data_IF_008127561618
#
_entry.id   IF_008127561618
#
_cell.length_a   1.000
_cell.length_b   1.000
_cell.length_c   1.000
_cell.angle_alpha   90.00
_cell.angle_beta   90.00
_cell.angle_gamma   90.00
#
_symmetry.space_group_name_H-M   'P 1'
#
loop_
_entity.id
_entity.type
_entity.pdbx_description
1 polymer ?
#
# COMPACT_ATOMS: atom_id res chain seq x y z
N UNK A 1 -24.64 24.92 -8.50
CA UNK A 1 -23.19 24.55 -9.01
C UNK A 1 -22.59 24.28 -7.34
N UNK A 2 -22.22 23.32 -7.59
CA UNK A 2 -22.22 22.39 -6.28
C UNK A 2 -20.92 21.87 -5.65
N UNK A 3 -19.92 23.06 -5.91
CA UNK A 3 -18.37 22.50 -5.70
C UNK A 3 -17.71 21.25 -6.14
N UNK A 4 -16.88 20.80 -6.39
CA UNK A 4 -15.53 19.83 -6.47
C UNK A 4 -14.65 19.38 -5.63
N UNK A 5 -14.96 18.37 -4.91
CA UNK A 5 -14.29 17.72 -4.11
C UNK A 5 -12.95 17.44 -4.87
N UNK A 6 -11.76 18.55 -4.71
CA UNK A 6 -10.25 18.78 -4.67
C UNK A 6 -9.43 18.07 -3.29
N UNK A 7 -8.41 17.72 -3.83
CA UNK A 7 -7.73 16.78 -2.72
C UNK A 7 -7.16 17.89 -1.72
N UNK A 8 -7.13 19.24 -1.65
CA UNK A 8 -7.09 20.15 -1.07
C UNK A 8 -8.18 20.55 -0.12
N UNK A 9 -9.40 20.18 -0.42
CA UNK A 9 -10.62 20.64 0.10
C UNK A 9 -10.72 19.30 1.05
N UNK A 10 -10.28 18.14 0.08
CA UNK A 10 -10.27 17.02 0.99
C UNK A 10 -9.68 16.69 2.14
N UNK A 11 -8.47 17.46 2.11
CA UNK A 11 -7.17 17.34 3.40
C UNK A 11 -7.95 18.29 4.31
N UNK A 12 -8.51 19.31 3.76
CA UNK A 12 -9.03 20.10 4.80
C UNK A 12 -10.28 19.80 5.76
N UNK A 13 -10.95 18.92 5.25
CA UNK A 13 -12.77 18.00 5.35
C UNK A 13 -12.07 17.57 6.68
N UNK A 14 -10.87 16.28 5.79
CA UNK A 14 -9.75 15.17 6.83
C UNK A 14 -9.76 16.07 8.57
N UNK A 15 -9.16 17.37 8.08
CA UNK A 15 -8.26 17.79 9.15
C UNK A 15 -9.44 18.89 10.32
N UNK A 16 -10.47 18.99 9.60
CA UNK A 16 -11.86 19.61 10.93
C UNK A 16 -12.94 18.47 10.99
N UNK A 17 -12.85 17.24 10.18
CA UNK A 17 -13.67 16.17 10.87
C UNK A 17 -12.93 15.56 12.60
N UNK A 18 -11.42 15.76 12.30
CA UNK A 18 -11.34 15.06 13.78
C UNK A 18 -11.30 16.50 14.62
N UNK A 19 -11.80 17.52 14.79
CA UNK A 19 -11.78 18.34 15.96
C UNK A 19 -13.31 18.49 16.17
N UNK A 20 -13.80 17.40 17.72
CA UNK A 20 -15.17 17.12 18.04
C UNK A 20 -15.50 18.18 18.81
N UNK A 21 -14.65 19.45 19.01
CA UNK A 21 -15.39 20.77 19.76
C UNK A 21 -16.00 21.98 19.04
N UNK A 22 -16.06 22.26 18.09
CA UNK A 22 -16.41 22.83 16.90
C UNK A 22 -17.36 22.08 15.88
N UNK A 23 -18.37 22.79 15.28
CA UNK A 23 -19.18 22.61 14.03
C UNK A 23 -18.23 23.21 13.14
N UNK A 24 -17.86 22.53 11.78
CA UNK A 24 -17.91 22.98 10.65
C UNK A 24 -18.74 22.29 9.51
N UNK A 25 -18.58 23.61 8.31
CA UNK A 25 -19.34 22.94 7.17
C UNK A 25 -18.49 23.71 5.88
N UNK A 26 -18.67 22.74 4.65
CA UNK A 26 -18.03 23.26 3.83
C UNK A 26 -19.05 24.64 2.41
N UNK A 27 -17.93 25.68 2.50
CA UNK A 27 -18.88 26.44 1.89
C UNK A 27 -18.81 26.18 0.19
N UNK A 28 -19.69 25.66 -0.33
CA UNK A 28 -19.76 25.84 -1.48
C UNK A 28 -19.59 26.89 -2.91
N UNK A 29 -19.97 28.18 -2.26
CA UNK A 29 -18.94 28.93 -2.59
C UNK A 29 -17.52 29.58 -3.14
N UNK A 30 -17.20 29.06 -1.94
CA UNK A 30 -15.66 29.49 -1.10
C UNK A 30 -14.61 28.16 -1.65
N UNK A 31 -15.39 26.96 -1.79
CA UNK A 31 -14.49 26.02 -1.55
C UNK A 31 -13.69 25.32 -0.42
N UNK A 32 -14.16 25.80 0.85
CA UNK A 32 -13.26 25.93 1.82
C UNK A 32 -13.95 25.73 2.99
N UNK A 33 -13.55 25.26 4.21
CA UNK A 33 -14.14 24.29 5.54
C UNK A 33 -14.34 25.79 6.45
N UNK A 34 -15.25 26.29 6.59
CA UNK A 34 -15.12 27.33 7.73
C UNK A 34 -16.08 26.81 8.77
N UNK A 35 -16.46 27.62 10.10
CA UNK A 35 -17.11 27.12 11.54
C UNK A 35 -18.04 27.66 10.95
N UNK A 36 -18.97 27.11 11.53
CA UNK A 36 -20.53 27.28 11.56
C UNK A 36 -21.55 28.34 11.56
N UNK A 37 -20.13 28.66 13.30
CA UNK A 37 -20.89 30.17 14.07
C UNK A 37 -20.34 31.02 13.02
N UNK A 38 -19.65 31.28 12.10
CA UNK A 38 -18.99 32.19 11.14
C UNK A 38 -20.07 32.47 10.34
N UNK A 39 -20.62 31.78 9.87
CA UNK A 39 -21.56 31.81 8.67
C UNK A 39 -23.23 32.31 8.96
N UNK A 40 -23.13 32.49 10.51
CA UNK A 40 -24.20 33.29 10.93
C UNK A 40 -25.69 32.41 10.78
N UNK A 41 -25.60 31.12 10.22
CA UNK A 41 -26.63 30.35 10.39
C UNK A 41 -26.56 29.31 11.83
N UNK A 42 -27.99 28.96 11.92
CA UNK A 42 -28.03 28.04 13.10
C UNK A 42 -28.10 26.55 12.66
N UNK A 43 -27.81 25.88 11.23
CA UNK A 43 -27.77 25.01 10.98
C UNK A 43 -27.00 24.77 9.56
N UNK A 44 -26.62 23.92 8.81
CA UNK A 44 -26.03 23.60 7.45
C UNK A 44 -27.34 24.15 6.31
N UNK A 45 -26.74 24.86 5.56
CA UNK A 45 -28.22 25.16 4.39
C UNK A 45 -27.89 24.38 2.74
N UNK A 46 -28.07 23.57 2.53
CA UNK A 46 -27.90 22.19 1.68
C UNK A 46 -27.49 23.01 0.57
N UNK A 47 -27.96 24.58 0.33
CA UNK A 47 -27.99 25.00 -0.83
C UNK A 47 -25.94 25.65 -0.99
N UNK A 48 -26.14 26.11 -0.05
CA UNK A 48 -24.43 27.11 0.22
C UNK A 48 -23.44 26.09 1.18
N UNK A 49 -24.04 25.88 2.27
CA UNK A 49 -22.96 25.20 3.27
C UNK A 49 -23.70 23.69 4.01
N UNK A 50 -22.55 22.92 3.32
CA UNK A 50 -22.76 21.08 3.45
C UNK A 50 -22.02 20.54 5.17
N UNK A 51 -22.80 20.57 5.83
CA UNK A 51 -22.24 19.22 6.88
C UNK A 51 -21.24 18.83 6.71
N UNK A 52 -20.10 18.36 7.37
CA UNK A 52 -19.17 17.37 7.15
C UNK A 52 -19.47 16.16 6.99
N UNK A 53 -18.89 14.96 6.56
CA UNK A 53 -19.19 13.63 7.11
C UNK A 53 -19.05 13.43 8.88
N UNK A 54 -20.20 12.44 8.93
CA UNK A 54 -20.42 12.27 10.12
C UNK A 54 -18.89 11.46 11.00
N UNK A 55 -18.60 12.01 11.81
CA UNK A 55 -17.15 11.66 12.71
C UNK A 55 -17.30 11.13 14.42
N UNK A 56 -17.32 10.20 14.68
CA UNK A 56 -17.47 10.20 16.33
C UNK A 56 -16.32 9.84 16.89
N UNK A 57 -16.15 10.04 18.23
CA UNK A 57 -14.96 9.25 18.88
C UNK A 57 -14.94 8.04 19.06
N UNK A 58 -16.23 7.02 18.80
CA UNK A 58 -16.25 5.66 18.47
C UNK A 58 -15.44 5.05 17.00
N UNK A 59 -16.05 6.25 16.19
CA UNK A 59 -14.90 6.03 14.20
C UNK A 59 -13.54 6.23 14.87
N UNK A 60 -13.45 6.87 15.63
CA UNK A 60 -11.60 7.24 15.47
C UNK A 60 -11.21 6.08 16.66
N UNK A 61 -11.94 5.55 17.49
CA UNK A 61 -11.36 4.08 17.88
C UNK A 61 -11.59 3.18 17.69
N UNK A 62 -12.48 2.94 16.26
CA UNK A 62 -12.74 1.71 15.72
C UNK A 62 -11.65 1.90 14.76
N UNK A 63 -10.94 2.82 14.43
CA UNK A 63 -10.59 3.36 13.59
C UNK A 63 -8.72 3.04 13.76
N UNK A 64 -8.34 3.25 14.57
CA UNK A 64 -7.70 2.52 15.72
C UNK A 64 -7.08 1.04 15.91
N UNK A 65 -8.71 0.56 16.24
CA UNK A 65 -8.64 -0.86 16.55
C UNK A 65 -8.65 -1.50 15.38
N UNK A 66 -8.57 -1.24 14.43
CA UNK A 66 -9.20 -2.40 13.08
C UNK A 66 -7.31 -2.23 12.68
N UNK A 67 -6.66 -0.96 12.46
CA UNK A 67 -5.23 -0.51 11.76
C UNK A 67 -4.33 -1.67 12.78
N UNK A 68 -4.75 -1.63 14.42
CA UNK A 68 -4.01 -2.28 15.06
C UNK A 68 -4.04 -3.90 14.83
N UNK A 69 -5.18 -4.18 14.86
CA UNK A 69 -5.24 -5.46 14.72
C UNK A 69 -4.65 -5.87 13.19
N UNK A 70 -4.65 -5.33 12.35
CA UNK A 70 -3.78 -5.30 10.72
C UNK A 70 -2.50 -5.09 10.70
N UNK A 71 -1.86 -4.75 11.67
CA UNK A 71 -0.61 -4.47 12.02
C UNK A 71 0.72 -5.21 12.04
N UNK A 72 0.94 -5.67 11.37
CA UNK A 72 2.62 -6.98 10.48
C UNK A 72 3.67 -6.76 11.67
N UNK A 73 3.55 -5.51 12.76
CA UNK A 73 4.82 -5.64 13.64
C UNK A 73 4.58 -5.86 15.47
N UNK A 74 4.97 -6.86 15.22
CA UNK A 74 4.20 -7.99 16.95
C UNK A 74 4.46 -7.09 17.74
N UNK A 75 6.16 -6.20 18.05
CA UNK A 75 6.27 -5.33 19.26
C UNK A 75 5.54 -3.94 19.74
N UNK A 76 5.19 -3.57 18.36
CA UNK A 76 4.01 -2.48 18.43
C UNK A 76 2.62 -2.71 18.09
N UNK A 77 2.44 -3.90 17.70
CA UNK A 77 1.00 -4.23 17.84
C UNK A 77 0.50 -4.37 19.08
N UNK A 78 1.58 -4.74 20.38
CA UNK A 78 1.13 -5.43 21.56
C UNK A 78 1.73 -4.00 22.41
N UNK A 79 2.02 -3.25 22.19
CA UNK A 79 1.68 -1.55 22.78
C UNK A 79 0.83 -0.90 22.50
N UNK A 80 0.31 -1.16 21.01
CA UNK A 80 -0.82 -0.52 21.01
C UNK A 80 -1.98 -1.33 21.33
N UNK A 81 -2.07 -2.38 21.49
CA UNK A 81 -2.86 -3.50 21.88
C UNK A 81 -3.56 -2.94 23.56
N UNK A 82 -2.34 -2.57 23.97
CA UNK A 82 -2.31 -2.06 25.84
C UNK A 82 -2.94 -1.01 26.14
N UNK A 83 -2.61 0.38 24.85
CA UNK A 83 -3.20 1.17 24.83
C UNK A 83 -4.86 1.42 24.84
N UNK A 84 -5.39 0.66 23.48
CA UNK A 84 -6.57 0.48 23.10
C UNK A 84 -7.25 -0.31 24.67
N UNK A 85 -6.84 -1.39 25.42
CA UNK A 85 -7.53 -1.66 26.31
C UNK A 85 -7.25 -0.82 27.48
N UNK A 86 -6.38 0.66 27.72
CA UNK A 86 -6.47 1.55 28.66
C UNK A 86 -7.77 2.54 28.62
N UNK A 87 -8.72 2.59 28.05
CA UNK A 87 -10.00 3.19 28.37
C UNK A 87 -10.00 4.65 28.57
N UNK A 88 -8.81 4.93 28.66
CA UNK A 88 -8.35 6.66 29.45
C UNK A 88 -7.42 7.16 28.16
N UNK A 89 -7.41 8.01 27.53
CA UNK A 89 -6.49 8.97 26.80
C UNK A 89 -6.04 8.03 26.04
N UNK A 90 -6.53 7.58 24.98
CA UNK A 90 -6.70 6.30 23.96
C UNK A 90 -5.53 7.01 22.77
N UNK A 91 -6.67 7.92 22.49
CA UNK A 91 -5.90 8.28 20.97
C UNK A 91 -4.47 9.53 21.18
N UNK A 92 -4.29 10.07 22.37
CA UNK A 92 -3.22 10.91 23.12
C UNK A 92 -1.69 10.04 23.11
N UNK A 93 -2.36 8.61 23.67
CA UNK A 93 -1.12 7.47 24.44
C UNK A 93 -0.91 6.87 23.02
N UNK A 94 -1.71 6.00 21.92
CA UNK A 94 -1.41 5.80 20.75
C UNK A 94 -0.52 6.67 19.91
N UNK A 95 -0.86 8.36 19.99
CA UNK A 95 0.60 9.63 18.97
C UNK A 95 1.66 9.06 20.34
N UNK A 96 1.50 8.56 21.52
CA UNK A 96 2.71 8.52 21.76
C UNK A 96 3.30 7.28 21.97
N UNK A 97 2.88 6.33 21.68
CA UNK A 97 3.36 4.84 21.35
C UNK A 97 3.63 4.90 19.86
N UNK A 98 3.15 5.29 18.91
CA UNK A 98 3.12 5.41 17.68
C UNK A 98 5.01 5.86 17.07
N UNK A 99 5.20 7.21 18.14
CA UNK A 99 6.15 7.79 18.07
C UNK A 99 7.83 7.00 18.07
N UNK A 100 7.32 6.41 18.66
CA UNK A 100 9.08 5.31 19.73
C UNK A 100 8.87 4.09 18.10
N UNK A 101 7.95 3.85 17.04
CA UNK A 101 7.85 3.62 16.09
C UNK A 101 7.67 4.06 14.78
N UNK A 102 8.63 5.01 14.02
CA UNK A 102 8.69 5.79 13.26
C UNK A 102 8.27 5.11 11.61
N UNK A 103 8.36 3.59 11.57
CA UNK A 103 7.60 2.91 10.62
C UNK A 103 6.08 2.58 10.97
N UNK A 104 6.25 2.15 12.13
CA UNK A 104 4.24 2.58 12.58
C UNK A 104 3.32 3.73 12.48
N UNK A 105 4.18 4.76 12.86
CA UNK A 105 3.60 5.70 12.60
C UNK A 105 3.24 6.31 11.36
N UNK A 106 4.54 6.06 9.94
CA UNK A 106 4.45 6.16 8.24
C UNK A 106 2.69 5.63 8.33
N UNK A 107 3.03 4.10 8.37
CA UNK A 107 1.86 3.16 8.17
C UNK A 107 0.24 3.72 9.07
N UNK A 108 0.19 4.59 9.97
CA UNK A 108 -0.74 4.83 10.84
C UNK A 108 -1.28 5.94 10.07
N UNK A 109 -0.34 6.86 9.28
CA UNK A 109 -0.97 8.44 8.56
C UNK A 109 -1.64 8.04 7.27
N UNK A 110 -0.71 6.72 6.40
CA UNK A 110 -1.43 6.02 5.24
C UNK A 110 -2.82 5.63 5.00
N UNK A 111 -2.86 4.56 6.70
CA UNK A 111 -4.55 4.09 7.11
C UNK A 111 -4.84 5.05 7.32
N UNK A 112 -4.73 5.72 8.02
CA UNK A 112 -6.08 7.19 8.67
C UNK A 112 -6.40 7.93 7.02
N UNK A 113 -5.57 8.41 6.43
CA UNK A 113 -5.44 9.45 5.18
C UNK A 113 -6.94 8.25 4.51
N UNK A 114 -6.62 7.01 4.02
CA UNK A 114 -7.07 6.57 3.32
C UNK A 114 -8.37 6.11 3.71
N UNK A 115 -8.69 5.64 5.06
CA UNK A 115 -9.87 5.24 5.84
C UNK A 115 -10.72 6.62 5.42
N UNK A 116 -10.02 7.70 5.75
CA UNK A 116 -10.90 8.98 5.67
C UNK A 116 -11.04 9.48 4.82
N UNK A 117 -10.47 9.17 4.20
CA UNK A 117 -10.80 9.57 1.94
C UNK A 117 -12.14 8.72 1.63
N UNK A 118 -12.11 7.61 1.94
CA UNK A 118 -12.77 6.66 1.42
C UNK A 118 -14.68 7.49 2.17
N UNK A 119 -14.27 7.37 3.19
CA UNK A 119 -15.61 8.05 4.25
C UNK A 119 -15.88 9.01 3.10
N UNK A 120 -15.31 10.27 2.86
CA UNK A 120 -15.38 11.54 2.50
C UNK A 120 -15.97 10.93 0.76
N UNK A 121 -15.45 10.69 0.30
CA UNK A 121 -15.79 10.09 -1.06
C UNK A 121 -17.13 9.11 -1.16
N UNK A 122 -17.98 8.46 -0.14
CA UNK A 122 -18.82 8.05 0.26
C UNK A 122 -20.26 9.53 0.74
N UNK A 123 -19.48 9.94 1.22
CA UNK A 123 -20.48 11.17 1.70
C UNK A 123 -20.89 12.55 0.43
N UNK A 124 -19.14 12.46 -0.27
CA UNK A 124 -19.29 13.32 -1.63
C UNK A 124 -20.39 12.99 -2.44
N UNK A 125 -20.42 11.40 -2.51
CA UNK A 125 -21.56 11.11 -3.51
C UNK A 125 -22.83 10.98 -3.13
N UNK A 126 -22.72 10.72 -1.65
CA UNK A 126 -24.31 11.41 -1.30
C UNK A 126 -25.08 12.56 -1.96
N UNK A 127 -23.97 13.91 -1.94
CA UNK A 127 -24.44 15.14 -1.95
C UNK A 127 -24.68 15.23 -3.73
N UNK A 128 -23.41 14.21 -4.49
CA UNK A 128 -23.67 14.52 -5.74
C UNK A 128 -25.35 13.77 -6.00
N UNK A 129 -25.86 12.89 -5.52
CA UNK A 129 -27.06 12.35 -5.82
C UNK A 129 -28.06 13.05 -5.34
N UNK A 130 -28.01 13.90 -4.39
CA UNK A 130 -28.96 15.11 -3.91
C UNK A 130 -28.97 15.74 -5.23
N UNK A 131 -27.84 16.52 -5.98
CA UNK A 131 -27.80 17.00 -6.92
C UNK A 131 -28.06 16.89 -8.29
N UNK A 132 -28.43 15.61 -7.88
CA UNK A 132 -29.21 14.98 -9.56
C UNK A 132 -27.76 14.57 -10.63
N UNK A 133 -26.68 14.46 -9.75
CA UNK A 133 -25.49 13.93 -10.66
C UNK A 133 -25.27 12.51 -10.60
N UNK A 134 -24.23 11.73 -11.24
CA UNK A 134 -23.97 10.46 -11.21
C UNK A 134 -22.96 10.42 -9.85
N UNK A 135 -23.22 9.08 -9.78
CA UNK A 135 -21.80 9.16 -8.35
C UNK A 135 -20.70 8.79 -9.19
N UNK A 136 -19.45 9.38 -8.32
CA UNK A 136 -18.34 8.87 -8.75
C UNK A 136 -18.24 7.28 -8.18
N UNK A 137 -17.38 6.68 -9.28
CA UNK A 137 -17.08 4.99 -8.96
C UNK A 137 -16.26 6.08 -7.75
N UNK A 138 -16.29 4.86 -6.54
CA UNK A 138 -15.56 4.83 -5.26
C UNK A 138 -14.15 4.21 -5.62
N UNK A 139 -13.39 4.64 -5.08
CA UNK A 139 -11.92 3.73 -5.24
C UNK A 139 -11.90 2.79 -4.55
N UNK A 140 -12.13 1.59 -6.00
CA UNK A 140 -12.21 0.04 -5.54
C UNK A 140 -11.03 0.50 -3.91
N UNK A 141 -11.27 -1.00 -2.89
CA UNK A 141 -10.10 -1.09 -2.20
C UNK A 141 -8.61 -1.38 -2.52
N UNK A 142 -8.86 -1.45 -3.67
CA UNK A 142 -7.47 -1.51 -5.04
C UNK A 142 -7.13 -0.12 -5.28
N UNK A 143 -7.59 0.66 -5.35
CA UNK A 143 -6.96 1.95 -5.11
C UNK A 143 -5.81 2.67 -4.36
N UNK A 144 -4.56 1.34 -4.42
CA UNK A 144 -3.59 1.79 -3.75
C UNK A 144 -2.54 2.76 -4.80
N UNK A 145 -3.30 3.26 -5.86
CA UNK A 145 -2.54 3.70 -7.17
C UNK A 145 -1.68 4.92 -6.81
N UNK A 146 -2.56 6.35 -5.68
CA UNK A 146 -2.27 7.66 -5.82
C UNK A 146 -1.76 7.61 -4.40
N UNK A 147 -1.69 7.00 -3.03
CA UNK A 147 -0.64 7.33 -2.18
C UNK A 147 0.79 7.23 -1.81
N UNK A 148 1.35 6.00 -3.28
CA UNK A 148 2.83 5.84 -3.14
C UNK A 148 3.22 7.25 -3.66
N UNK A 149 2.29 8.05 -4.58
CA UNK A 149 3.29 8.90 -5.02
C UNK A 149 3.75 10.39 -4.17
N UNK A 150 3.62 10.49 -2.96
CA UNK A 150 3.80 11.60 -2.10
C UNK A 150 5.19 11.01 -0.82
N UNK A 151 5.02 9.74 -0.46
CA UNK A 151 6.50 9.51 0.23
C UNK A 151 7.42 8.60 -0.36
N UNK A 152 7.31 8.28 -1.42
CA UNK A 152 7.94 6.94 -2.43
C UNK A 152 8.43 7.31 -3.65
N UNK A 153 9.15 7.25 -4.22
CA UNK A 153 10.06 7.50 -5.00
C UNK A 153 10.37 5.85 -6.33
N UNK A 154 8.83 5.37 -7.52
CA UNK A 154 9.35 4.10 -7.78
C UNK A 154 10.04 5.08 -8.88
N UNK A 155 11.57 4.01 -9.45
CA UNK A 155 12.31 4.43 -10.60
C UNK A 155 12.84 3.02 -11.65
N UNK A 156 13.54 3.34 -12.42
CA UNK A 156 13.93 2.11 -13.42
C UNK A 156 14.90 1.70 -12.19
N UNK A 157 14.97 0.53 -12.19
CA UNK A 157 16.20 -0.21 -11.78
C UNK A 157 17.65 0.04 -12.32
N UNK A 158 18.66 0.49 -11.45
CA UNK A 158 19.79 0.98 -12.40
C UNK A 158 20.88 -0.13 -11.63
N UNK A 159 21.09 -1.17 -12.22
CA UNK A 159 22.63 -1.89 -11.61
C UNK A 159 23.62 -1.28 -10.40
N UNK A 160 24.06 0.03 -11.58
CA UNK A 160 25.55 0.48 -10.77
C UNK A 160 25.39 1.31 -9.84
N UNK A 161 23.35 1.39 -9.10
CA UNK A 161 23.15 2.01 -8.16
C UNK A 161 22.36 1.42 -6.96
N UNK A 162 21.65 0.32 -7.45
CA UNK A 162 20.84 -0.86 -6.45
C UNK A 162 21.44 -2.01 -6.43
N UNK A 163 22.44 -2.47 -6.73
CA UNK A 163 23.08 -3.75 -7.21
C UNK A 163 23.14 -4.28 -5.29
N UNK A 164 24.22 -3.71 -4.28
CA UNK A 164 23.80 -3.51 -2.53
C UNK A 164 22.91 -4.20 -2.33
N UNK A 165 21.96 -3.19 -2.35
CA UNK A 165 20.58 -2.96 -2.02
C UNK A 165 19.72 -4.09 -2.75
N UNK A 166 20.05 -4.84 -3.32
CA UNK A 166 19.16 -5.67 -4.15
C UNK A 166 20.03 -7.00 -3.71
N UNK A 167 20.85 -7.52 -3.41
CA UNK A 167 21.97 -8.45 -2.67
C UNK A 167 21.36 -8.39 -1.30
N UNK A 168 21.07 -7.03 -0.59
CA UNK A 168 20.50 -7.61 0.76
C UNK A 168 19.40 -7.84 1.24
N UNK A 169 18.67 -7.21 -0.01
CA UNK A 169 17.67 -7.68 -0.02
C UNK A 169 16.94 -9.08 -0.10
N UNK A 170 18.07 -9.61 -1.24
CA UNK A 170 18.08 -11.36 -1.59
C UNK A 170 18.03 -11.97 -0.17
N UNK A 171 19.27 -11.35 0.60
CA UNK A 171 19.73 -11.88 1.76
C UNK A 171 18.38 -12.11 2.87
N UNK A 172 18.00 -10.95 2.59
CA UNK A 172 16.82 -11.08 3.88
C UNK A 172 16.24 -11.76 3.45
N UNK A 173 15.43 -11.78 2.22
CA UNK A 173 14.37 -12.46 1.98
C UNK A 173 14.81 -14.13 1.96
N UNK A 174 15.86 -14.74 2.14
CA UNK A 174 16.58 -16.29 1.90
C UNK A 174 16.13 -16.07 3.77
N UNK A 175 16.89 -15.73 4.37
CA UNK A 175 17.24 -15.74 6.26
C UNK A 175 15.53 -15.83 6.11
N UNK A 176 14.63 -14.22 6.28
CA UNK A 176 13.23 -14.83 6.54
C UNK A 176 12.21 -16.43 6.08
N UNK A 177 12.90 -16.78 5.30
CA UNK A 177 12.07 -18.09 4.65
C UNK A 177 12.80 -18.74 5.08
N UNK A 178 14.18 -19.17 5.35
CA UNK A 178 14.74 -19.87 5.69
C UNK A 178 14.38 -20.56 7.55
N UNK A 179 14.21 -19.09 8.08
CA UNK A 179 13.49 -19.03 9.85
C UNK A 179 11.88 -19.43 10.02
N UNK A 180 11.35 -19.50 7.96
CA UNK A 180 9.56 -19.67 8.19
C UNK A 180 9.54 -20.99 8.60
N UNK A 181 10.62 -21.89 8.47
CA UNK A 181 10.61 -23.46 8.69
C UNK A 181 10.90 -23.99 9.94
N UNK A 182 9.55 -25.11 10.07
CA UNK A 182 10.27 -25.44 11.53
C UNK A 182 11.94 -26.26 11.66
N UNK A 183 12.19 -26.48 11.00
CA UNK A 183 13.39 -27.31 10.65
C UNK A 183 14.91 -26.51 9.97
N UNK A 184 15.71 -26.00 11.02
CA UNK A 184 16.96 -25.12 10.18
C UNK A 184 17.27 -25.57 9.01
N UNK A 185 17.87 -26.22 9.16
CA UNK A 185 18.85 -27.46 7.99
C UNK A 185 17.90 -27.18 7.04
N UNK A 186 16.25 -27.64 6.65
CA UNK A 186 15.50 -28.04 5.73
C UNK A 186 15.47 -26.33 5.39
N UNK A 187 15.43 -25.47 6.62
CA UNK A 187 15.43 -23.67 5.85
C UNK A 187 16.90 -23.45 5.29
N UNK A 188 18.08 -23.75 5.55
CA UNK A 188 19.02 -22.96 4.70
C UNK A 188 19.17 -23.59 3.80
N UNK A 189 18.97 -25.42 3.41
CA UNK A 189 18.67 -25.97 1.95
C UNK A 189 17.78 -25.17 1.10
N UNK A 190 16.91 -24.94 2.02
CA UNK A 190 15.23 -23.84 0.41
C UNK A 190 16.19 -23.03 0.26
N UNK A 191 16.70 -22.47 1.32
CA UNK A 191 17.22 -20.43 0.78
C UNK A 191 18.19 -20.60 -0.19
N UNK A 192 19.12 -21.61 -0.11
CA UNK A 192 20.30 -21.97 -1.13
C UNK A 192 20.23 -22.27 -2.28
N UNK A 193 18.74 -23.46 -2.62
CA UNK A 193 18.10 -24.11 -4.01
C UNK A 193 17.67 -22.89 -4.30
N UNK A 194 16.66 -22.16 -3.49
CA UNK A 194 16.17 -20.62 -3.81
C UNK A 194 16.94 -19.59 -4.45
N UNK A 195 17.76 -19.41 -4.53
CA UNK A 195 19.26 -18.39 -4.50
C UNK A 195 19.88 -19.30 -6.62
N UNK A 196 19.72 -20.45 -6.51
CA UNK A 196 19.85 -21.14 -7.69
C UNK A 196 18.81 -21.21 -8.90
N UNK A 197 17.70 -21.06 -8.33
CA UNK A 197 16.42 -20.56 -9.21
C UNK A 197 16.52 -19.47 -10.22
N UNK A 198 17.54 -18.22 -10.22
CA UNK A 198 17.30 -17.18 -10.91
C UNK A 198 18.13 -17.40 -12.09
N UNK A 199 17.54 -17.51 -13.46
CA UNK A 199 18.48 -18.01 -14.47
C UNK A 199 19.12 -16.53 -14.60
N UNK A 200 18.55 -15.28 -14.07
CA UNK A 200 18.97 -14.23 -14.97
C UNK A 200 20.21 -13.44 -14.06
N UNK A 201 21.52 -13.00 -14.81
CA UNK A 201 22.61 -11.96 -13.83
C UNK A 201 21.63 -10.59 -13.30
N UNK A 202 22.32 -10.53 -12.54
CA UNK A 202 21.34 -9.01 -11.87
C UNK A 202 21.81 -7.46 -12.82
N UNK A 203 22.86 -7.42 -13.59
CA UNK A 203 23.46 -6.80 -14.67
C UNK A 203 22.25 -6.57 -15.35
N UNK A 204 21.89 -7.88 -16.13
CA UNK A 204 21.01 -8.39 -16.82
C UNK A 204 19.37 -8.52 -16.74
N UNK A 205 19.04 -7.74 -15.21
CA UNK A 205 17.68 -6.93 -15.00
C UNK A 205 17.13 -5.96 -15.37
N UNK A 206 16.01 -5.75 -14.85
CA UNK A 206 15.00 -4.61 -15.89
C UNK A 206 14.21 -4.63 -15.21
N UNK A 207 13.37 -3.13 -14.46
CA UNK A 207 12.25 -3.26 -13.77
C UNK A 207 12.32 -2.41 -12.97
N UNK A 208 11.81 -2.16 -11.76
CA UNK A 208 11.77 -0.94 -10.73
C UNK A 208 11.68 -1.04 -10.04
N UNK A 209 12.13 -0.11 -8.84
CA UNK A 209 12.73 0.17 -7.43
C UNK A 209 11.97 0.98 -6.77
N UNK A 210 11.50 0.59 -5.70
CA UNK A 210 10.92 1.81 -4.79
C UNK A 210 12.18 2.01 -4.06
N UNK A 211 11.98 3.31 -3.83
CA UNK A 211 12.84 4.11 -2.82
C UNK A 211 11.97 5.06 -2.13
N UNK A 212 12.16 5.22 -0.54
CA UNK A 212 12.12 6.74 -0.06
C UNK A 212 12.12 8.11 -0.74
N UNK A 213 11.70 9.22 -0.42
CA UNK A 213 12.01 10.58 -0.55
C UNK A 213 13.87 10.38 0.01
N UNK A 214 14.04 10.37 0.69
CA UNK A 214 15.53 10.53 1.45
C UNK A 214 16.83 9.12 0.74
N UNK A 215 15.99 8.31 -0.32
CA UNK A 215 16.44 7.33 -1.35
C UNK A 215 17.06 6.23 -0.30
N UNK A 216 16.07 5.60 0.49
CA UNK A 216 16.05 4.54 1.46
C UNK A 216 15.34 3.43 0.15
N UNK A 217 16.50 2.05 -0.06
CA UNK A 217 15.38 0.96 -0.56
C UNK A 217 14.56 0.46 0.53
N UNK A 218 13.01 0.32 -0.77
CA UNK A 218 12.23 -0.32 0.03
C UNK A 218 12.11 -1.70 -0.48
N UNK A 219 12.01 -1.49 -1.90
CA UNK A 219 11.72 -3.06 -2.95
C UNK A 219 12.02 -2.82 -4.10
N UNK A 220 11.76 -4.19 -4.68
CA UNK A 220 11.51 -3.77 -6.19
C UNK A 220 10.55 -4.72 -7.30
N UNK A 221 10.66 -4.90 -7.95
CA UNK A 221 9.99 -5.95 -9.15
C UNK A 221 10.80 -5.75 -10.08
N UNK A 222 11.44 -7.10 -10.41
CA UNK A 222 13.02 -6.85 -11.35
C UNK A 222 12.08 -8.56 -12.63
N UNK A 223 12.60 -8.23 -13.70
CA UNK A 223 12.66 -9.16 -14.63
C UNK A 223 13.67 -9.32 -15.93
N UNK A 224 13.80 -10.33 -16.89
CA UNK A 224 14.99 -10.23 -17.32
C UNK A 224 14.05 -11.34 -18.81
N UNK A 225 14.94 -11.74 -19.47
CA UNK A 225 15.02 -12.41 -20.42
C UNK A 225 15.89 -13.84 -20.17
N UNK A 226 15.12 -14.87 -20.10
CA UNK A 226 15.60 -16.75 -19.66
C UNK A 226 16.62 -16.52 -20.92
N UNK A 227 16.14 -16.47 -22.33
CA UNK A 227 17.10 -16.36 -23.55
C UNK A 227 16.67 -15.38 -24.67
N UNK A 228 18.53 -15.07 -25.15
CA UNK A 228 17.81 -14.20 -26.16
C UNK A 228 17.26 -14.43 -27.07
N UNK A 229 17.09 -15.69 -27.65
CA UNK A 229 15.69 -16.30 -28.71
C UNK A 229 14.59 -16.19 -28.21
N UNK A 230 14.23 -15.94 -26.92
CA UNK A 230 12.71 -15.86 -26.67
C UNK A 230 11.80 -14.41 -26.68
N UNK A 231 12.22 -13.82 -27.50
CA UNK A 231 11.51 -12.21 -27.43
C UNK A 231 10.60 -11.93 -26.60
N UNK A 232 9.77 -12.42 -26.62
CA UNK A 232 8.14 -12.59 -26.55
C UNK A 232 7.91 -13.00 -24.70
N UNK A 233 8.85 -13.36 -23.95
CA UNK A 233 8.62 -14.02 -22.61
C UNK A 233 9.35 -13.65 -21.64
N UNK A 234 9.46 -13.19 -20.96
CA UNK A 234 10.63 -12.84 -19.66
C UNK A 234 9.84 -13.41 -18.30
N UNK A 235 11.19 -13.34 -17.88
CA UNK A 235 11.20 -13.94 -16.15
C UNK A 235 11.35 -13.12 -15.07
N UNK A 236 10.24 -13.21 -14.19
CA UNK A 236 9.97 -12.19 -13.04
C UNK A 236 11.10 -12.34 -11.56
N UNK A 237 12.33 -11.99 -11.96
CA UNK A 237 13.28 -12.78 -11.10
C UNK A 237 13.20 -12.45 -9.78
N UNK A 238 12.90 -11.26 -9.52
CA UNK A 238 12.98 -10.35 -7.93
C UNK A 238 11.24 -9.73 -7.92
N UNK A 239 10.47 -10.09 -6.61
CA UNK A 239 9.37 -8.88 -6.24
C UNK A 239 9.21 -9.65 -5.17
N UNK A 240 9.68 -8.14 -4.20
CA UNK A 240 9.67 -7.87 -2.83
C UNK A 240 9.75 -6.47 -2.17
N UNK A 241 8.97 -6.42 -1.53
CA UNK A 241 9.24 -5.20 -0.23
C UNK A 241 8.91 -5.69 0.94
N UNK A 242 10.33 -4.80 1.57
CA UNK A 242 10.90 -4.93 2.64
C UNK A 242 9.23 -5.01 4.13
N UNK A 243 9.75 -5.71 5.10
CA UNK A 243 8.30 -6.04 5.91
C UNK A 243 8.28 -4.67 6.71
N UNK A 244 9.14 -3.68 6.94
CA UNK A 244 8.22 -2.17 7.54
C UNK A 244 7.54 -1.72 6.40
N UNK A 245 7.59 -2.25 5.12
CA UNK A 245 6.61 -0.96 4.26
C UNK A 245 5.97 -2.15 3.52
N UNK A 246 5.63 -3.33 3.75
CA UNK A 246 4.78 -4.20 3.68
C UNK A 246 3.61 -3.89 3.87
N UNK A 247 2.31 -4.20 3.02
CA UNK A 247 0.83 -3.43 3.46
C UNK A 247 0.66 -2.20 2.68
N UNK A 248 1.50 -1.40 2.34
CA UNK A 248 1.43 0.07 1.64
C UNK A 248 0.83 -0.09 0.12
N UNK A 249 0.74 -1.45 -0.60
CA UNK A 249 0.78 -1.34 -1.88
C UNK A 249 1.67 -0.64 -2.75
N UNK A 250 3.02 -0.80 -2.23
CA UNK A 250 4.44 -0.93 -2.95
C UNK A 250 4.43 -1.49 -4.18
N UNK A 251 3.93 -3.31 -3.70
CA UNK A 251 4.30 -4.30 -4.35
C UNK A 251 3.78 -4.60 -5.67
N UNK A 252 2.05 -4.00 -5.28
CA UNK A 252 1.46 -4.04 -6.07
C UNK A 252 1.59 -3.07 -7.56
N UNK A 253 2.07 -1.55 -6.83
CA UNK A 253 3.09 -0.49 -7.94
C UNK A 253 3.93 -0.76 -8.50
N UNK A 254 4.66 -1.79 -7.97
CA UNK A 254 5.87 -2.14 -8.34
C UNK A 254 5.45 -3.19 -9.93
N UNK A 255 4.96 -4.11 -9.49
CA UNK A 255 4.87 -5.09 -10.03
C UNK A 255 3.76 -4.58 -11.16
N UNK A 256 2.61 -3.55 -11.22
CA UNK A 256 1.97 -3.05 -12.61
C UNK A 256 2.64 -2.26 -13.12
N UNK A 257 4.00 -1.38 -12.86
CA UNK A 257 4.60 -0.47 -13.51
C UNK A 257 5.42 -1.47 -14.07
N UNK A 258 5.74 -2.64 -13.81
CA UNK A 258 6.47 -3.94 -14.44
C UNK A 258 5.57 -4.56 -15.71
N UNK A 259 4.94 -4.87 -15.27
CA UNK A 259 3.58 -5.41 -16.31
C UNK A 259 3.29 -4.73 -17.54
N UNK A 260 3.20 -2.95 -17.29
CA UNK A 260 2.32 -2.23 -18.03
C UNK A 260 3.86 -1.89 -18.89
N UNK A 261 5.08 -1.71 -18.30
CA UNK A 261 6.41 -1.99 -19.48
C UNK A 261 6.53 -2.97 -20.13
N UNK A 262 6.36 -3.86 -19.95
CA UNK A 262 6.21 -5.07 -20.80
C UNK A 262 5.47 -5.33 -21.49
N UNK A 263 4.07 -4.57 -21.79
CA UNK A 263 2.64 -4.76 -22.63
C UNK A 263 2.81 -3.60 -23.65
N UNK A 264 3.99 -2.39 -23.28
CA UNK A 264 4.10 -2.04 -24.41
C UNK A 264 5.54 -2.21 -25.29
N UNK A 265 6.52 -3.04 -24.61
CA UNK A 265 7.14 -3.69 -25.36
C UNK A 265 6.66 -4.87 -26.19
N UNK A 266 5.40 -5.31 -26.26
CA UNK A 266 5.22 -6.12 -26.94
C UNK A 266 5.29 -7.80 -26.49
N UNK A 267 5.52 -8.08 -25.34
CA UNK A 267 6.17 -9.01 -24.22
C UNK A 267 4.52 -9.87 -23.84
N UNK A 268 4.58 -10.79 -24.59
CA UNK A 268 3.29 -11.63 -24.16
C UNK A 268 3.08 -12.37 -23.29
N UNK A 269 4.32 -13.07 -22.79
CA UNK A 269 4.21 -13.73 -21.82
C UNK A 269 4.98 -13.45 -20.04
N UNK A 270 5.08 -13.80 -18.89
CA UNK A 270 5.57 -13.33 -17.50
C UNK A 270 5.21 -14.90 -17.03
N UNK A 271 6.69 -14.99 -16.51
CA UNK A 271 7.10 -16.32 -16.12
C UNK A 271 7.62 -15.90 -14.77
N UNK A 272 7.08 -16.60 -13.65
CA UNK A 272 7.24 -16.09 -12.25
C UNK A 272 7.07 -17.76 -11.47
N UNK A 273 8.90 -18.23 -11.36
CA UNK A 273 8.97 -19.08 -10.71
C UNK A 273 9.62 -18.77 -9.07
N UNK A 274 8.68 -19.40 -8.00
CA UNK A 274 9.27 -19.27 -7.10
C UNK A 274 8.85 -20.20 -6.06
N UNK A 275 10.10 -21.26 -5.46
CA UNK A 275 9.67 -22.22 -4.79
C UNK A 275 8.85 -22.02 -3.32
N UNK A 276 8.91 -21.06 -2.95
CA UNK A 276 7.95 -20.31 -2.05
C UNK A 276 6.92 -19.15 -2.36
N UNK A 277 5.86 -19.39 -2.63
CA UNK A 277 4.37 -18.66 -2.69
C UNK A 277 4.06 -18.45 -1.01
N UNK A 278 3.85 -17.40 -0.73
CA UNK A 278 3.63 -16.85 0.51
C UNK A 278 1.51 -16.50 0.67
N UNK A 279 0.99 -16.58 0.97
CA UNK A 279 -0.61 -16.01 0.85
C UNK A 279 -0.63 -15.09 0.58
N UNK A 280 0.20 -14.00 0.65
CA UNK A 280 -0.20 -12.37 0.41
C UNK A 280 0.45 -12.37 -1.05
N UNK A 281 1.26 -12.87 -1.49
CA UNK A 281 2.11 -13.17 -2.69
C UNK A 281 1.44 -13.87 -3.49
N UNK A 282 0.22 -15.08 -3.16
CA UNK A 282 -0.57 -15.70 -3.86
C UNK A 282 -1.49 -14.89 -4.59
N UNK A 283 -1.97 -13.91 -3.02
CA UNK A 283 -3.49 -12.85 -3.46
C UNK A 283 -2.71 -11.86 -4.34
N UNK A 284 -1.48 -11.17 -4.48
CA UNK A 284 -0.73 -10.11 -5.17
C UNK A 284 -0.83 -11.03 -7.06
N UNK A 285 -0.50 -12.05 -7.09
CA UNK A 285 -0.22 -12.40 -8.20
C UNK A 285 -1.53 -13.12 -8.52
N UNK A 286 -2.70 -13.54 -8.20
CA UNK A 286 -3.57 -13.67 -8.96
C UNK A 286 -4.84 -12.56 -9.09
N UNK A 287 -4.21 -11.32 -8.66
CA UNK A 287 -5.37 -9.78 -8.87
C UNK A 287 -4.30 -9.00 -9.90
N UNK A 288 -2.94 -9.65 -10.34
CA UNK A 288 -2.77 -9.31 -11.47
C UNK A 288 -2.97 -10.29 -12.61
N UNK A 289 -3.56 -11.40 -12.37
CA UNK A 289 -3.87 -12.52 -13.84
C UNK A 289 -3.28 -12.94 -13.90
N UNK A 290 -2.03 -13.49 -13.07
CA UNK A 290 -1.10 -14.82 -13.08
C UNK A 290 -2.04 -16.05 -12.81
N UNK A 291 -1.52 -16.94 -13.76
CA UNK A 291 -2.13 -18.61 -13.55
C UNK A 291 -1.44 -19.09 -13.02
N UNK A 292 -1.38 -19.82 -11.96
CA UNK A 292 -0.87 -21.28 -11.73
C UNK A 292 -0.17 -22.16 -12.89
N UNK A 293 0.84 -22.15 -13.22
CA UNK A 293 1.04 -23.39 -14.78
C UNK A 293 1.97 -24.45 -14.00
N UNK A 294 1.45 -25.71 -13.61
CA UNK A 294 2.34 -26.94 -13.86
C UNK A 294 3.03 -26.83 -12.20
N UNK A 295 3.39 -28.11 -12.44
CA UNK A 295 4.09 -28.59 -10.94
C UNK A 295 4.87 -29.94 -10.99
N UNK A 296 6.85 -29.48 -11.75
CA UNK A 296 7.06 -30.54 -12.76
C UNK A 296 7.34 -31.93 -11.82
N UNK A 297 8.18 -32.75 -13.51
CA UNK A 297 8.54 -33.85 -13.22
C UNK A 297 9.55 -34.58 -14.46
N UNK A 298 10.36 -34.97 -14.46
CA UNK A 298 10.71 -35.73 -15.66
C UNK A 298 12.08 -36.86 -15.53
N UNK A 299 11.61 -37.64 -16.82
CA UNK A 299 11.80 -38.58 -16.86
C UNK A 299 13.08 -39.99 -16.45
N UNK A 300 12.83 -40.84 -16.99
CA UNK A 300 13.56 -42.42 -16.79
C UNK A 300 14.17 -42.40 -17.20
N UNK A 301 15.35 -42.18 -17.47
CA UNK A 301 17.34 -42.58 -17.99
C UNK A 301 17.13 -43.76 -17.79
N UNK A 302 17.69 -44.35 -18.38
CA UNK A 302 18.39 -46.20 -17.64
C UNK A 302 17.93 -46.51 -16.88
#
# INVERSE_FOLDING_TARGET
MTFELTDSLESSIIFYMENQTDVFVVDASGQSVVPLKETGLDCADEDLYYSLPEWSSKDGFELLSEFTNNLHAPVARESLKRVLSGGRGVFRNFKKVIKDFPEVERQWHFYKNKSMSLRISGWYNVLRESWGLEKLELPEETETEDLVNSDFIVRPYDFSVDSENLDYGEQCLKQQFAQSLENPVLGETAAYLSGMCNPVPAENRQGFVCCTQDGEFVGCALYGYVSENLHTSVYLTDLFVFENYRGLGIGTELLSKCLDSLRKNGIQWVLFFNMVVTPPLELLLTRCEFKKLGAGYAVKLF
#
